data_IF_324259323174
#
_entry.id   IF_324259323174
#
_cell.length_a   1.000
_cell.length_b   1.000
_cell.length_c   1.000
_cell.angle_alpha   90.00
_cell.angle_beta   90.00
_cell.angle_gamma   90.00
#
_symmetry.space_group_name_H-M   'P 1'
#
loop_
_entity.id
_entity.type
_entity.pdbx_description
1 polymer ?
#
# COMPACT_ATOMS: atom_id res chain seq x y z
N UNK A 1 57.44 -9.22 -37.89
CA UNK A 1 57.00 -9.05 -36.77
C UNK A 1 56.09 -10.38 -35.98
N UNK A 2 56.74 -11.88 -36.25
CA UNK A 2 56.23 -13.04 -35.83
C UNK A 2 54.78 -12.98 -35.45
N UNK A 3 53.49 -13.89 -35.26
CA UNK A 3 53.46 -15.24 -36.04
C UNK A 3 52.04 -15.27 -35.94
N UNK A 4 50.97 -16.02 -37.12
CA UNK A 4 50.16 -17.23 -36.38
C UNK A 4 49.11 -17.05 -36.44
N UNK A 5 48.69 -17.88 -37.79
CA UNK A 5 46.88 -18.28 -37.85
C UNK A 5 47.03 -19.07 -36.80
N UNK A 6 45.70 -19.03 -36.11
CA UNK A 6 44.92 -20.33 -36.76
C UNK A 6 43.15 -20.23 -36.84
N UNK A 7 42.23 -21.04 -36.58
CA UNK A 7 40.69 -20.76 -37.02
C UNK A 7 40.09 -22.15 -36.56
N UNK A 8 38.99 -21.77 -36.25
CA UNK A 8 38.04 -22.94 -35.91
C UNK A 8 37.95 -23.48 -34.06
N UNK A 9 36.44 -23.37 -33.59
CA UNK A 9 35.63 -24.85 -32.91
C UNK A 9 35.03 -23.78 -32.06
N UNK A 10 33.74 -24.27 -31.84
CA UNK A 10 32.31 -23.89 -31.48
C UNK A 10 32.28 -25.02 -30.39
N UNK A 11 31.40 -25.48 -29.45
CA UNK A 11 29.84 -24.39 -28.81
C UNK A 11 30.12 -24.63 -27.47
N UNK A 12 29.22 -23.82 -26.70
CA UNK A 12 28.84 -23.72 -24.93
C UNK A 12 29.17 -23.26 -24.22
N UNK A 13 28.35 -22.44 -23.27
CA UNK A 13 28.07 -22.35 -22.00
C UNK A 13 26.83 -21.55 -21.82
N UNK A 14 25.92 -22.33 -21.76
CA UNK A 14 24.81 -22.33 -20.62
C UNK A 14 24.44 -21.44 -19.54
N UNK A 15 23.21 -20.87 -19.97
CA UNK A 15 22.03 -20.73 -18.75
C UNK A 15 22.92 -20.94 -17.44
N UNK A 16 22.22 -19.38 -16.67
CA UNK A 16 21.93 -18.94 -15.63
C UNK A 16 21.30 -17.48 -15.54
N UNK A 17 20.19 -17.84 -16.07
CA UNK A 17 18.94 -16.31 -15.18
C UNK A 17 17.76 -17.02 -15.01
N UNK A 18 17.53 -17.73 -13.75
CA UNK A 18 17.01 -17.90 -12.57
C UNK A 18 17.49 -17.98 -11.23
N UNK A 19 17.02 -17.46 -10.50
CA UNK A 19 16.52 -17.76 -9.64
C UNK A 19 15.92 -16.11 -8.82
N UNK A 20 16.25 -14.85 -8.88
CA UNK A 20 16.60 -13.54 -7.86
C UNK A 20 15.12 -13.03 -8.08
N UNK A 21 14.71 -13.08 -9.15
CA UNK A 21 13.27 -11.99 -9.54
C UNK A 21 11.75 -12.68 -9.18
N UNK A 22 11.91 -13.92 -8.69
CA UNK A 22 10.91 -14.91 -8.05
C UNK A 22 10.69 -14.78 -6.27
N UNK A 23 11.75 -14.70 -5.91
CA UNK A 23 12.62 -14.46 -4.45
C UNK A 23 11.65 -13.24 -3.92
N UNK A 24 11.90 -11.78 -5.18
CA UNK A 24 11.38 -10.66 -4.04
C UNK A 24 9.63 -10.21 -4.33
N UNK A 25 9.48 -10.93 -5.51
CA UNK A 25 8.04 -10.34 -6.15
C UNK A 25 7.10 -11.16 -4.82
N UNK A 26 7.44 -12.29 -3.99
CA UNK A 26 6.78 -13.20 -2.59
C UNK A 26 6.93 -12.17 -1.95
N UNK A 27 7.78 -11.15 -1.12
CA UNK A 27 7.64 -10.57 -0.41
C UNK A 27 7.41 -9.23 0.25
N UNK A 28 6.72 -8.71 -1.04
CA UNK A 28 5.86 -7.50 -0.69
C UNK A 28 4.39 -8.35 -0.33
N UNK A 29 3.66 -9.18 -1.34
CA UNK A 29 2.22 -10.01 -1.18
C UNK A 29 2.46 -10.48 0.27
N UNK A 30 3.54 -11.40 0.30
CA UNK A 30 3.50 -12.06 1.31
C UNK A 30 3.16 -11.02 3.46
N UNK A 31 3.71 -9.88 2.67
CA UNK A 31 3.80 -8.99 4.26
C UNK A 31 2.19 -8.28 4.80
N UNK A 32 1.34 -7.93 3.42
CA UNK A 32 0.21 -7.86 3.68
C UNK A 32 -0.78 -8.85 3.50
N UNK A 33 -0.37 -9.87 2.76
CA UNK A 33 -0.97 -11.21 3.19
C UNK A 33 -0.96 -12.24 4.57
N UNK A 34 0.67 -11.80 5.43
CA UNK A 34 1.01 -11.87 6.58
C UNK A 34 -0.19 -11.60 7.71
N UNK A 35 0.06 -9.96 7.36
CA UNK A 35 -1.03 -9.37 8.25
C UNK A 35 -2.76 -9.30 8.37
N UNK A 36 -3.13 -9.86 7.00
CA UNK A 36 -4.11 -10.29 6.61
C UNK A 36 -4.26 -11.51 7.44
N UNK A 37 -3.59 -12.50 7.29
CA UNK A 37 -3.84 -13.62 8.25
C UNK A 37 -3.75 -13.94 9.37
N UNK A 38 -3.07 -13.18 10.16
CA UNK A 38 -2.99 -12.33 11.44
C UNK A 38 -4.30 -11.81 11.92
N UNK A 39 -5.00 -10.79 11.36
CA UNK A 39 -6.25 -10.25 11.34
C UNK A 39 -7.74 -11.21 11.36
N UNK A 40 -7.41 -12.26 10.19
CA UNK A 40 -7.75 -13.49 10.42
C UNK A 40 -8.01 -14.30 11.09
N UNK A 41 -6.62 -14.45 11.89
CA UNK A 41 -6.47 -15.74 12.90
C UNK A 41 -7.27 -14.52 13.99
N UNK A 42 -7.01 -13.75 14.30
CA UNK A 42 -7.61 -12.73 15.74
C UNK A 42 -9.05 -12.92 15.39
N UNK A 43 -9.53 -12.47 14.34
CA UNK A 43 -10.93 -12.50 13.74
C UNK A 43 -12.22 -14.15 14.73
N UNK A 44 -11.23 -14.85 14.04
CA UNK A 44 -11.46 -16.16 14.31
C UNK A 44 -11.67 -16.78 15.68
N UNK A 45 -10.65 -16.31 16.31
CA UNK A 45 -10.59 -16.37 17.68
C UNK A 45 -11.98 -15.65 18.42
N UNK A 46 -11.96 -14.64 18.08
CA UNK A 46 -13.60 -13.89 18.25
C UNK A 46 -15.24 -14.72 17.51
N UNK A 47 -14.94 -15.13 16.75
CA UNK A 47 -15.98 -15.62 15.99
C UNK A 47 -16.25 -16.58 15.85
N UNK A 48 -17.74 -17.62 16.42
CA UNK A 48 -18.09 -19.27 16.09
C UNK A 48 -17.93 -19.68 14.74
N UNK A 49 -17.50 -18.53 14.06
CA UNK A 49 -17.12 -19.06 12.28
C UNK A 49 -15.32 -19.35 12.17
N UNK A 50 -14.99 -20.05 11.85
CA UNK A 50 -13.49 -20.28 11.64
C UNK A 50 -13.48 -20.17 10.28
N UNK A 51 -12.80 -19.06 9.43
CA UNK A 51 -12.44 -18.90 8.16
C UNK A 51 -11.47 -19.67 7.94
N UNK A 52 -10.87 -20.70 6.87
CA UNK A 52 -10.04 -21.30 6.75
C UNK A 52 -9.55 -21.09 4.95
N UNK A 53 -8.38 -21.49 4.41
CA UNK A 53 -8.34 -21.76 3.27
C UNK A 53 -7.22 -20.64 2.56
N UNK A 54 -7.02 -20.52 1.03
CA UNK A 54 -6.47 -19.07 0.52
C UNK A 54 -7.55 -18.02 1.35
N UNK A 55 -6.60 -16.88 0.89
CA UNK A 55 -7.28 -15.46 1.39
C UNK A 55 -8.40 -15.22 0.23
N UNK A 56 -9.62 -14.73 0.63
CA UNK A 56 -10.87 -13.77 -0.43
C UNK A 56 -9.77 -12.32 -0.85
N UNK A 57 -10.17 -11.99 -1.89
CA UNK A 57 -10.57 -10.49 -2.18
C UNK A 57 -10.80 -9.34 -0.72
N UNK A 58 -11.89 -10.07 -0.59
CA UNK A 58 -12.86 -8.83 0.32
C UNK A 58 -12.06 -9.52 1.85
N UNK A 59 -11.41 -10.17 1.93
CA UNK A 59 -10.42 -10.21 3.33
C UNK A 59 -9.29 -9.58 3.58
N UNK A 60 -8.73 -9.50 2.21
CA UNK A 60 -7.46 -8.53 2.08
C UNK A 60 -8.31 -6.73 2.27
N UNK A 61 -9.02 -6.72 1.19
CA UNK A 61 -9.70 -5.12 1.67
C UNK A 61 -10.07 -4.90 2.92
N UNK A 62 -10.93 -5.85 3.48
CA UNK A 62 -11.38 -5.53 4.89
C UNK A 62 -9.97 -5.29 6.00
N UNK A 63 -9.67 -6.11 5.90
CA UNK A 63 -7.76 -6.16 6.43
C UNK A 63 -7.27 -4.87 6.06
N UNK A 64 -7.11 -4.46 5.05
CA UNK A 64 -6.26 -3.60 4.39
C UNK A 64 -7.25 -2.00 4.74
N UNK A 65 -8.58 -2.16 5.08
CA UNK A 65 -8.89 -1.19 5.64
C UNK A 65 -9.09 -0.87 7.38
N UNK A 66 -9.22 -2.31 7.81
CA UNK A 66 -8.71 -1.97 9.42
C UNK A 66 -7.46 -1.60 9.58
N UNK A 67 -6.27 -1.93 9.01
CA UNK A 67 -5.16 -1.29 9.06
C UNK A 67 -4.94 0.23 9.15
N UNK A 68 -5.26 0.44 8.01
CA UNK A 68 -5.70 2.06 7.95
C UNK A 68 -6.09 2.70 8.96
N UNK A 69 -7.29 2.57 9.27
CA UNK A 69 -8.38 2.98 10.63
C UNK A 69 -7.36 2.63 11.61
N UNK A 70 -6.86 1.83 11.78
CA UNK A 70 -5.61 1.41 13.25
C UNK A 70 -4.73 2.62 13.24
N UNK A 71 -3.97 2.54 12.14
CA UNK A 71 -2.80 3.97 12.22
C UNK A 71 -3.18 5.32 11.76
N UNK A 72 -4.63 5.53 11.54
CA UNK A 72 -5.19 6.82 11.14
C UNK A 72 -5.58 7.06 12.58
N UNK A 73 -6.12 6.42 13.59
CA UNK A 73 -6.59 6.54 14.38
C UNK A 73 -5.21 6.61 15.77
N UNK A 74 -4.31 6.30 15.53
CA UNK A 74 -2.76 6.04 16.20
C UNK A 74 -2.43 7.99 16.25
N UNK A 75 -2.60 8.80 15.10
CA UNK A 75 -1.93 9.88 14.59
C UNK A 75 -2.70 10.74 14.50
N UNK A 76 -3.68 10.67 13.98
CA UNK A 76 -4.87 11.53 13.88
C UNK A 76 -5.95 11.53 15.05
N UNK A 77 -6.34 10.83 16.15
CA UNK A 77 -7.22 10.98 17.11
C UNK A 77 -8.23 11.72 16.77
N UNK A 78 -7.45 13.36 17.47
CA UNK A 78 -7.94 14.49 17.51
C UNK A 78 -8.75 14.93 16.47
N UNK A 79 -8.31 14.76 15.69
CA UNK A 79 -9.10 15.18 13.85
C UNK A 79 -10.54 14.19 13.34
N UNK A 80 -10.21 13.05 13.86
CA UNK A 80 -10.82 11.65 14.07
C UNK A 80 -12.41 12.07 14.81
N UNK A 81 -12.21 12.81 15.91
CA UNK A 81 -12.99 13.50 16.51
C UNK A 81 -13.57 14.10 16.40
N UNK A 82 -13.05 15.18 16.34
CA UNK A 82 -13.71 16.63 15.73
C UNK A 82 -14.68 16.52 14.24
N UNK A 83 -13.63 15.47 13.53
CA UNK A 83 -14.54 15.03 12.32
C UNK A 83 -15.80 14.43 12.35
N UNK A 84 -16.16 13.69 13.71
CA UNK A 84 -17.25 12.20 13.83
C UNK A 84 -17.85 13.72 14.76
N UNK A 85 -17.60 15.02 15.49
CA UNK A 85 -18.54 15.94 15.95
C UNK A 85 -19.00 16.84 15.31
N UNK A 86 -18.77 16.75 13.99
CA UNK A 86 -18.56 18.14 12.85
C UNK A 86 -18.44 18.90 13.41
N UNK A 87 -17.49 18.94 13.89
CA UNK A 87 -16.60 20.17 14.22
C UNK A 87 -15.35 20.61 13.65
N UNK A 88 -14.41 21.57 13.52
CA UNK A 88 -13.30 21.87 12.81
C UNK A 88 -12.41 21.52 12.85
N UNK A 89 -11.35 20.77 11.96
CA UNK A 89 -9.96 20.50 12.20
C UNK A 89 -9.43 21.92 12.67
N UNK A 90 -8.30 21.44 13.91
CA UNK A 90 -7.31 22.43 14.40
C UNK A 90 -6.49 22.92 13.27
N UNK A 91 -5.95 24.65 13.25
CA UNK A 91 -5.61 25.10 12.12
C UNK A 91 -4.20 24.42 11.86
N UNK A 92 -3.68 23.96 13.18
CA UNK A 92 -2.37 23.80 13.09
C UNK A 92 -1.78 22.11 12.31
N UNK A 93 -3.16 21.79 12.26
CA UNK A 93 -3.32 20.16 11.92
C UNK A 93 -2.56 19.70 10.21
N UNK A 94 -1.68 19.43 10.13
CA UNK A 94 -0.73 18.68 8.93
C UNK A 94 -1.94 18.21 7.75
N UNK A 95 -3.06 17.89 8.17
CA UNK A 95 -3.93 17.41 7.40
C UNK A 95 -5.46 18.59 7.09
N UNK A 96 -5.55 19.54 7.77
CA UNK A 96 -6.22 20.36 7.34
C UNK A 96 -6.37 20.93 5.93
N UNK A 97 -5.77 21.16 5.33
CA UNK A 97 -5.52 21.96 3.80
C UNK A 97 -6.07 20.75 2.66
N UNK A 98 -6.07 20.09 3.19
CA UNK A 98 -6.28 18.31 2.80
C UNK A 98 -7.73 18.32 2.33
N UNK A 99 -8.49 19.04 2.75
CA UNK A 99 -9.99 19.29 3.16
C UNK A 99 -10.68 17.36 3.76
N UNK A 100 -10.22 17.19 5.06
CA UNK A 100 -10.02 16.14 5.50
C UNK A 100 -11.55 15.99 5.78
N UNK A 101 -12.06 14.56 5.47
CA UNK A 101 -13.50 13.75 5.83
C UNK A 101 -12.96 12.59 6.13
N UNK A 102 -14.40 11.90 7.12
CA UNK A 102 -14.21 10.42 7.46
C UNK A 102 -15.02 9.76 6.46
N UNK A 103 -14.90 8.83 5.70
CA UNK A 103 -16.02 8.00 4.51
C UNK A 103 -17.01 6.81 5.45
N UNK A 104 -17.88 6.06 4.50
CA UNK A 104 -18.68 5.25 5.86
C UNK A 104 -17.85 4.11 6.45
N UNK A 105 -16.62 3.65 6.15
CA UNK A 105 -15.95 3.07 6.61
C UNK A 105 -15.03 3.55 7.96
N UNK A 106 -15.23 4.84 8.01
CA UNK A 106 -14.16 5.71 9.39
C UNK A 106 -13.18 5.58 8.79
N UNK A 107 -12.71 5.65 7.57
CA UNK A 107 -11.13 6.11 6.82
C UNK A 107 -11.22 7.49 7.17
N UNK A 108 -10.22 8.18 7.41
CA UNK A 108 -9.83 9.51 6.81
C UNK A 108 -9.74 9.89 5.69
N UNK A 109 -10.57 10.40 4.93
CA UNK A 109 -9.44 10.44 3.72
C UNK A 109 -9.67 12.25 2.74
N UNK A 110 -8.83 12.56 1.98
CA UNK A 110 -8.47 13.98 1.42
C UNK A 110 -9.79 13.98 0.53
N UNK A 111 -10.17 15.05 0.76
CA UNK A 111 -11.59 15.57 -0.02
C UNK A 111 -11.43 16.59 -0.98
N UNK A 112 -11.86 17.62 -1.32
CA UNK A 112 -11.65 18.60 -2.40
C UNK A 112 -11.74 18.41 -3.87
N UNK A 113 -10.16 18.87 -4.27
CA UNK A 113 -10.55 19.36 -6.07
C UNK A 113 -10.98 18.26 -7.32
N UNK A 114 -10.79 16.68 -7.07
CA UNK A 114 -11.14 15.94 -7.68
C UNK A 114 -12.87 15.63 -7.26
N UNK A 115 -13.44 15.92 -6.64
CA UNK A 115 -14.90 15.53 -5.82
C UNK A 115 -16.00 15.44 -7.33
N UNK A 116 -15.59 16.51 -8.36
CA UNK A 116 -16.31 16.66 -9.68
C UNK A 116 -15.48 16.11 -10.64
N UNK A 117 -14.62 14.89 -10.65
CA UNK A 117 -13.97 14.22 -11.87
C UNK A 117 -15.18 12.74 -12.47
N UNK A 118 -14.56 12.30 -13.15
CA UNK A 118 -15.35 10.79 -13.20
C UNK A 118 -14.20 9.89 -12.79
N UNK A 119 -13.30 10.60 -12.23
CA UNK A 119 -12.49 9.30 -11.52
C UNK A 119 -12.79 8.21 -10.43
N UNK A 120 -12.67 6.82 -10.07
CA UNK A 120 -12.88 5.97 -9.31
C UNK A 120 -13.36 6.51 -7.68
N UNK A 121 -13.96 6.62 -7.00
CA UNK A 121 -14.12 6.81 -5.42
C UNK A 121 -12.96 6.96 -4.65
N UNK A 122 -12.00 5.87 -5.05
CA UNK A 122 -10.88 5.64 -3.55
C UNK A 122 -9.85 6.75 -4.70
N UNK A 123 -9.74 6.96 -5.98
CA UNK A 123 -8.47 7.76 -6.79
C UNK A 123 -9.46 9.04 -6.55
N UNK A 124 -10.23 9.56 -6.50
CA UNK A 124 -11.14 10.99 -6.33
C UNK A 124 -10.84 11.25 -4.41
N UNK A 125 -10.66 10.22 -3.66
CA UNK A 125 -11.01 10.31 -2.24
C UNK A 125 -10.14 9.58 -1.54
N UNK A 126 -8.57 9.82 -2.32
CA UNK A 126 -7.47 9.22 -1.23
C UNK A 126 -7.24 8.44 -0.01
N UNK A 127 -7.26 7.56 0.92
CA UNK A 127 -6.84 7.39 2.12
C UNK A 127 -5.79 8.16 2.41
N UNK A 128 -5.99 9.04 3.68
CA UNK A 128 -4.10 9.85 4.14
C UNK A 128 -4.04 8.62 5.19
N UNK A 129 -2.71 8.70 4.57
CA UNK A 129 -1.50 7.82 5.39
C UNK A 129 -0.91 8.77 6.09
N UNK A 130 -0.78 8.12 7.75
CA UNK A 130 0.14 9.01 8.32
C UNK A 130 1.92 8.91 7.83
N UNK A 131 2.67 9.76 8.01
CA UNK A 131 3.73 10.21 7.72
C UNK A 131 5.05 9.12 8.91
N UNK A 132 5.96 8.49 8.27
CA UNK A 132 6.58 7.62 8.95
C UNK A 132 6.30 6.92 10.03
N UNK A 133 5.02 6.04 9.13
CA UNK A 133 4.36 5.11 9.63
C UNK A 133 4.68 3.65 9.15
N UNK A 134 4.75 2.55 10.51
CA UNK A 134 5.09 1.46 9.88
C UNK A 134 4.19 0.75 8.59
N UNK A 135 3.04 0.93 8.73
CA UNK A 135 2.26 0.76 7.22
C UNK A 135 2.18 1.45 6.46
N UNK A 136 2.16 2.92 6.25
CA UNK A 136 2.46 3.72 5.08
C UNK A 136 3.46 2.72 4.54
N UNK A 137 5.06 2.76 5.41
CA UNK A 137 6.17 2.12 4.55
C UNK A 137 6.08 0.82 3.73
N UNK A 138 5.39 -0.17 4.14
CA UNK A 138 4.39 -1.32 3.65
C UNK A 138 3.77 -1.23 2.53
N UNK A 139 2.80 -0.27 2.49
CA UNK A 139 2.22 0.27 1.27
C UNK A 139 3.20 0.77 0.24
N UNK A 140 3.88 1.56 0.63
CA UNK A 140 4.85 2.26 -0.75
C UNK A 140 5.87 1.03 -0.76
N UNK A 141 6.45 -0.14 0.08
CA UNK A 141 7.13 -1.28 -0.55
C UNK A 141 6.22 -2.04 -1.04
N UNK A 142 5.13 -2.29 -1.12
CA UNK A 142 4.59 -3.22 -1.87
C UNK A 142 4.26 -2.57 -3.14
N UNK A 143 3.96 -0.91 -3.53
CA UNK A 143 4.13 -0.54 -4.55
C UNK A 143 5.47 -0.37 -5.73
N UNK A 144 6.44 -0.34 -4.85
CA UNK A 144 7.60 -0.29 -5.15
C UNK A 144 7.96 -1.60 -5.96
N UNK A 145 7.51 -2.76 -4.77
CA UNK A 145 8.02 -4.09 -5.65
C UNK A 145 6.91 -4.13 -7.13
N UNK A 146 5.76 -4.22 -6.51
CA UNK A 146 4.85 -4.68 -7.75
C UNK A 146 4.71 -4.02 -9.01
N UNK A 147 5.17 -2.79 -9.20
CA UNK A 147 5.70 -2.40 -10.03
C UNK A 147 7.14 -2.14 -10.56
N UNK A 148 7.38 -3.66 -10.12
CA UNK A 148 9.31 -3.12 -10.94
C UNK A 148 10.25 -2.38 -10.41
N UNK A 149 9.83 -2.00 -8.95
CA UNK A 149 11.42 -0.66 -8.76
C UNK A 149 10.97 0.46 -9.77
N UNK A 150 9.79 0.70 -9.92
CA UNK A 150 9.32 2.58 -10.39
C UNK A 150 10.80 3.46 -8.98
N UNK A 151 10.83 4.47 -10.55
CA UNK A 151 11.98 5.49 -9.83
C UNK A 151 10.33 5.90 -8.97
N UNK A 152 10.89 6.96 -7.94
CA UNK A 152 10.07 7.70 -6.88
C UNK A 152 8.92 8.44 -7.22
N UNK A 153 9.40 9.44 -8.18
CA UNK A 153 7.71 9.79 -8.83
C UNK A 153 6.90 9.16 -9.59
N UNK A 154 7.35 7.74 -10.26
CA UNK A 154 6.15 7.28 -11.01
C UNK A 154 5.63 6.18 -9.70
N UNK A 155 6.08 5.66 -8.95
CA UNK A 155 5.79 5.32 -7.66
C UNK A 155 5.46 6.22 -6.84
N UNK A 156 4.95 7.30 -6.16
CA UNK A 156 4.44 8.41 -5.68
C UNK A 156 3.29 8.82 -6.49
N UNK A 157 2.77 8.61 -7.89
CA UNK A 157 2.01 8.37 -8.76
C UNK A 157 1.19 7.08 -8.30
N UNK A 158 1.48 6.06 -8.33
CA UNK A 158 0.79 4.66 -8.59
C UNK A 158 0.51 4.73 -6.70
N UNK A 159 0.90 5.34 -6.37
CA UNK A 159 0.84 5.23 -4.76
C UNK A 159 -0.44 6.56 -4.61
N UNK A 160 -0.77 7.29 -5.07
CA UNK A 160 -1.65 8.29 -5.22
C UNK A 160 -2.67 8.14 -5.65
N UNK A 161 -3.27 7.30 -6.66
CA UNK A 161 -4.01 6.59 -7.52
C UNK A 161 -5.03 5.74 -6.33
N UNK A 162 -4.35 6.06 -4.79
CA UNK A 162 -5.09 5.16 -3.81
C UNK A 162 -5.20 5.81 -2.76
N UNK A 163 -3.88 5.94 -2.30
CA UNK A 163 -3.69 6.99 -1.12
C UNK A 163 -2.96 8.15 -0.67
N UNK A 164 -3.23 8.68 0.26
CA UNK A 164 -2.50 9.89 0.35
C UNK A 164 -1.23 9.89 1.32
N UNK A 165 -0.06 9.93 0.97
CA UNK A 165 1.01 9.43 2.32
C UNK A 165 1.48 11.22 2.47
N UNK A 166 1.42 11.35 3.88
CA UNK A 166 1.94 12.84 4.12
C UNK A 166 3.48 12.76 4.24
N UNK A 167 3.85 14.39 3.74
CA UNK A 167 5.15 14.39 3.93
C UNK A 167 5.74 15.01 5.45
#
# INVERSE_FOLDING_TARGET
MVLHKWSSNSPELLNSSSSSDVEHSFSAESDLSVKTYVLRFLNNLKQSVILSGSLSASELDLAETKLIRMAQREIFSAEIRNLHDHKIILPNSKIKNLNPFLDRDGILRVGGRLGNSDLPYVAKYPAILPSNHKLTNIIIMYFHKKNLHLGASSLLHCVKQKYWPLH
#
